data_IF_124472348626
#
_entry.id   IF_124472348626
#
_cell.length_a   1.000
_cell.length_b   1.000
_cell.length_c   1.000
_cell.angle_alpha   90.00
_cell.angle_beta   90.00
_cell.angle_gamma   90.00
#
_symmetry.space_group_name_H-M   'P 1'
#
loop_
_entity.id
_entity.type
_entity.pdbx_description
1 polymer ?
#
# COMPACT_ATOMS: atom_id res chain seq x y z
N UNK A 1 13.24 12.48 -1.13
CA UNK A 1 13.05 12.77 -2.82
C UNK A 1 11.90 11.45 -3.01
N UNK A 2 10.83 12.07 -3.79
CA UNK A 2 9.79 10.72 -4.00
C UNK A 2 10.16 10.53 -5.40
N UNK A 3 10.13 9.22 -5.39
CA UNK A 3 10.62 8.34 -6.76
C UNK A 3 9.32 8.23 -7.76
N UNK A 4 8.21 7.46 -7.32
CA UNK A 4 7.32 7.07 -7.86
C UNK A 4 5.64 7.06 -6.67
N UNK A 5 4.58 7.19 -7.24
CA UNK A 5 3.66 7.16 -6.32
C UNK A 5 2.52 7.37 -7.05
N UNK A 6 1.49 6.72 -6.26
CA UNK A 6 -0.18 6.21 -6.92
C UNK A 6 -0.93 5.52 -6.11
N UNK A 7 -2.17 5.55 -6.55
CA UNK A 7 -3.35 5.23 -5.48
C UNK A 7 -4.43 4.20 -6.25
N UNK A 8 -4.97 3.63 -5.42
CA UNK A 8 -6.45 3.55 -6.29
C UNK A 8 -7.41 4.39 -6.76
N UNK A 9 -6.92 5.68 -6.34
CA UNK A 9 -7.85 6.93 -6.97
C UNK A 9 -7.22 6.73 -8.15
N UNK A 10 -5.54 7.23 -8.39
CA UNK A 10 -5.27 7.50 -9.50
C UNK A 10 -5.73 6.86 -10.83
N UNK A 11 -5.78 5.21 -10.13
CA UNK A 11 -6.37 4.02 -11.08
C UNK A 11 -7.81 4.30 -11.43
N UNK A 12 -8.40 5.38 -10.77
CA UNK A 12 -10.06 5.20 -11.38
C UNK A 12 -10.76 4.74 -10.62
N UNK A 13 -10.52 3.87 -9.50
CA UNK A 13 -11.27 3.45 -8.92
C UNK A 13 -12.09 4.42 -7.96
N UNK A 14 -13.12 4.15 -7.90
CA UNK A 14 -14.04 4.73 -6.58
C UNK A 14 -14.96 4.25 -5.59
N UNK A 15 -15.46 4.64 -4.79
CA UNK A 15 -16.66 4.06 -3.48
C UNK A 15 -15.30 2.98 -3.12
N UNK A 16 -16.59 1.91 -2.47
CA UNK A 16 -15.98 0.72 -2.04
C UNK A 16 -15.24 0.15 -2.82
N UNK A 17 -15.14 0.17 -3.84
CA UNK A 17 -14.20 -0.33 -5.18
C UNK A 17 -12.32 -0.20 -4.94
N UNK A 18 -12.27 0.58 -4.07
CA UNK A 18 -10.22 1.30 -3.76
C UNK A 18 -10.18 0.57 -2.78
N UNK A 19 -11.15 -0.21 -1.78
CA UNK A 19 -10.88 -1.31 -1.17
C UNK A 19 -10.89 -3.00 -1.44
N UNK A 20 -10.62 -3.11 -2.72
CA UNK A 20 -10.22 -4.03 -2.98
C UNK A 20 -8.97 -4.78 -3.40
N UNK A 21 -8.23 -6.02 -3.41
CA UNK A 21 -7.09 -6.04 -3.32
C UNK A 21 -6.57 -6.26 -4.76
N UNK A 22 -7.78 -6.41 -5.74
CA UNK A 22 -7.24 -5.63 -7.41
C UNK A 22 -6.45 -4.21 -7.76
N UNK A 23 -7.15 -3.78 -6.67
CA UNK A 23 -6.88 -2.06 -6.55
C UNK A 23 -6.11 -1.63 -6.20
N UNK A 24 -5.25 -2.80 -5.53
CA UNK A 24 -3.97 -2.45 -4.62
C UNK A 24 -3.30 -2.96 -5.71
N UNK A 25 -3.16 -3.94 -6.20
CA UNK A 25 -2.46 -4.71 -7.46
C UNK A 25 -2.23 -3.46 -8.49
N UNK A 26 -3.01 -3.09 -8.85
CA UNK A 26 -2.91 -2.18 -10.20
C UNK A 26 -2.30 -0.36 -9.81
N UNK A 27 -2.71 -0.06 -8.47
CA UNK A 27 -1.85 1.14 -8.11
C UNK A 27 -0.78 0.50 -7.97
N UNK A 28 0.08 -0.51 -7.55
CA UNK A 28 1.14 -0.88 -6.61
C UNK A 28 2.27 -1.26 -8.06
N UNK A 29 1.22 -1.47 -9.22
CA UNK A 29 1.89 -2.25 -10.25
C UNK A 29 2.19 -0.72 -10.92
N UNK A 30 1.83 0.10 -11.66
CA UNK A 30 2.06 1.24 -11.89
C UNK A 30 3.23 2.43 -11.19
N UNK A 31 2.97 2.11 -10.00
CA UNK A 31 4.10 2.70 -9.26
C UNK A 31 5.38 1.78 -9.37
N UNK A 32 5.49 0.61 -9.35
CA UNK A 32 6.68 -0.40 -9.31
C UNK A 32 7.54 -0.17 -11.06
N UNK A 33 6.56 -0.27 -11.80
CA UNK A 33 6.83 0.29 -13.39
C UNK A 33 7.70 1.46 -13.51
N UNK A 34 7.30 2.40 -12.76
CA UNK A 34 8.00 4.04 -12.69
C UNK A 34 9.08 4.45 -11.74
N UNK A 35 9.36 3.16 -11.08
CA UNK A 35 10.68 3.16 -10.04
C UNK A 35 11.52 2.38 -10.84
N UNK A 36 11.15 1.37 -11.04
CA UNK A 36 11.92 0.33 -11.99
C UNK A 36 12.65 0.64 -13.41
N UNK A 37 11.97 1.73 -14.10
CA UNK A 37 12.39 2.50 -15.12
C UNK A 37 13.41 3.42 -14.48
N UNK A 38 12.99 4.18 -13.56
CA UNK A 38 14.30 4.85 -12.77
C UNK A 38 15.02 4.43 -12.13
N UNK A 39 15.47 2.67 -12.18
CA UNK A 39 17.14 2.14 -11.96
C UNK A 39 16.64 1.53 -10.50
N UNK A 40 15.44 1.58 -9.77
CA UNK A 40 15.50 1.17 -8.33
C UNK A 40 15.36 -0.18 -8.37
N UNK A 41 16.13 -0.96 -7.50
CA UNK A 41 16.14 -2.68 -7.49
C UNK A 41 15.74 -3.09 -6.21
N UNK A 42 15.85 -2.37 -5.10
CA UNK A 42 15.86 -3.21 -3.54
C UNK A 42 15.04 -2.40 -2.92
N UNK A 43 13.95 -2.57 -2.05
CA UNK A 43 13.22 -1.84 -1.26
C UNK A 43 12.45 -2.74 -0.12
N UNK A 44 12.90 -1.57 1.24
CA UNK A 44 12.42 -1.75 2.51
C UNK A 44 11.07 -1.64 2.41
N UNK A 45 9.84 -2.20 2.44
CA UNK A 45 8.43 -1.93 2.53
C UNK A 45 8.21 -0.97 4.22
N UNK A 46 7.38 -0.52 3.94
CA UNK A 46 6.55 0.44 5.20
C UNK A 46 5.39 0.04 5.11
N UNK A 47 4.73 -0.81 5.72
CA UNK A 47 2.81 -0.90 5.79
C UNK A 47 2.26 -0.22 6.95
N UNK A 48 1.13 0.59 6.72
CA UNK A 48 0.73 1.00 7.88
C UNK A 48 -0.94 0.58 7.42
N UNK A 49 -1.24 0.46 8.95
CA UNK A 49 -2.77 -0.19 8.82
C UNK A 49 -3.23 -2.00 8.45
N UNK A 50 -4.26 -2.52 8.88
CA UNK A 50 -4.52 -3.26 8.56
C UNK A 50 -6.32 -3.21 7.26
N UNK A 51 -5.30 -3.88 5.99
CA UNK A 51 -6.29 -3.62 4.62
C UNK A 51 -6.10 -4.58 4.43
N UNK A 52 -6.90 -4.68 3.60
CA UNK A 52 -7.40 -5.82 2.19
C UNK A 52 -6.12 -5.73 1.04
N UNK A 53 -5.83 -4.78 0.91
CA UNK A 53 -4.51 -4.17 -0.28
C UNK A 53 -3.15 -4.76 0.33
N UNK A 54 -3.38 -4.80 1.22
CA UNK A 54 -1.47 -5.10 2.09
C UNK A 54 -0.95 -6.25 1.75
N UNK A 55 -0.94 -7.69 1.53
CA UNK A 55 -0.09 -8.88 0.80
C UNK A 55 -0.69 -8.09 -0.16
N UNK A 56 -1.11 -8.11 -1.06
CA UNK A 56 -1.48 -7.87 -2.82
C UNK A 56 -0.59 -6.93 -3.05
N UNK A 57 -0.14 -5.41 -2.40
CA UNK A 57 0.58 -4.83 -2.87
C UNK A 57 1.62 -4.92 -2.65
N UNK A 58 2.25 -5.80 -1.93
CA UNK A 58 3.40 -6.19 -1.55
C UNK A 58 4.29 -7.34 -2.38
N UNK A 59 3.19 -8.05 -2.50
CA UNK A 59 3.28 -9.43 -3.81
C UNK A 59 3.42 -8.54 -4.97
N UNK A 60 2.66 -7.42 -5.78
CA UNK A 60 2.54 -6.94 -6.67
C UNK A 60 4.11 -6.81 -7.11
N UNK A 61 4.77 -5.64 -6.23
CA UNK A 61 5.91 -4.72 -6.29
C UNK A 61 7.41 -5.98 -5.89
N UNK A 62 6.94 -7.40 -5.53
CA UNK A 62 7.73 -8.01 -6.30
C UNK A 62 7.82 -9.04 -7.97
N UNK A 63 6.92 -9.06 -7.88
CA UNK A 63 6.34 -9.55 -9.24
C UNK A 63 7.10 -8.50 -10.01
N UNK A 64 6.82 -7.12 -10.16
CA UNK A 64 7.44 -6.36 -10.97
C UNK A 64 8.60 -5.95 -10.96
N UNK A 65 9.60 -7.05 -10.18
CA UNK A 65 11.19 -6.99 -10.68
C UNK A 65 11.85 -6.33 -9.47
N UNK A 66 11.19 -5.78 -8.48
CA UNK A 66 11.73 -4.94 -7.22
C UNK A 66 12.09 -6.06 -6.34
N UNK A 67 13.06 -6.42 -5.33
CA UNK A 67 13.60 -7.28 -4.53
C UNK A 67 12.95 -6.46 -3.14
N UNK A 68 11.57 -7.14 -2.37
CA UNK A 68 11.87 -7.00 -1.22
C UNK A 68 12.61 -7.11 -0.14
N UNK A 69 13.76 -6.32 0.69
CA UNK A 69 14.27 -6.88 1.55
C UNK A 69 13.71 -6.66 2.97
N UNK A 70 12.99 -6.20 3.39
CA UNK A 70 12.42 -6.24 4.60
C UNK A 70 11.27 -5.28 4.60
N UNK A 71 10.24 -6.03 5.62
CA UNK A 71 8.39 -5.76 5.65
C UNK A 71 8.49 -5.12 6.97
N UNK A 72 8.33 -4.12 7.03
CA UNK A 72 8.13 -3.10 8.67
C UNK A 72 6.67 -2.70 8.68
N UNK A 73 6.11 -3.28 9.69
CA UNK A 73 4.75 -2.83 10.02
C UNK A 73 4.51 -1.74 10.96
N UNK A 74 4.36 -0.46 10.88
CA UNK A 74 4.33 0.59 11.12
C UNK A 74 2.52 1.08 11.46
N UNK A 75 2.09 -0.38 11.66
CA UNK A 75 0.59 0.15 12.00
C UNK A 75 0.56 1.43 14.01
N UNK A 76 0.03 1.96 13.81
CA UNK A 76 0.05 3.20 14.98
C UNK A 76 -0.61 2.78 16.30
N UNK A 77 0.03 2.33 17.81
CA UNK A 77 -0.78 1.41 18.45
C UNK A 77 -0.77 2.81 19.47
N UNK A 78 -2.05 3.02 19.66
CA UNK A 78 -2.16 3.90 21.09
C UNK A 78 -1.69 4.10 22.29
N UNK A 79 -0.92 4.70 22.97
CA UNK A 79 -0.70 3.82 24.28
C UNK A 79 -1.84 5.15 24.93
N UNK A 80 -3.07 4.50 24.92
CA UNK A 80 -4.32 5.54 25.30
C UNK A 80 -4.33 6.92 25.63
N UNK A 81 -3.76 7.28 24.04
CA UNK A 81 -4.19 8.57 23.20
C UNK A 81 -5.99 8.83 23.07
N UNK A 82 -6.10 9.50 21.75
CA UNK A 82 -7.02 9.47 21.54
C UNK A 82 -8.51 8.81 21.94
N UNK A 83 -9.38 9.06 22.24
CA UNK A 83 -10.60 7.93 22.08
C UNK A 83 -11.40 7.29 21.07
N UNK A 84 -11.45 6.69 20.82
CA UNK A 84 -11.87 5.81 19.36
C UNK A 84 -12.89 6.06 19.52
N UNK A 85 -13.96 6.14 18.40
CA UNK A 85 -15.36 6.62 17.49
C UNK A 85 -16.35 5.74 18.66
N UNK A 86 -17.55 6.04 19.18
CA UNK A 86 -18.06 4.68 19.85
C UNK A 86 -18.48 3.84 18.77
N UNK A 87 -18.77 2.22 19.53
CA UNK A 87 -18.87 1.27 18.48
C UNK A 87 -20.13 1.77 17.77
N UNK A 88 -20.35 1.43 16.65
CA UNK A 88 -21.41 1.65 15.62
C UNK A 88 -22.55 0.40 16.00
N UNK A 89 -24.04 0.94 15.74
CA UNK A 89 -25.32 -0.38 16.09
C UNK A 89 -25.66 -0.08 14.77
N UNK A 90 -24.84 -1.39 13.76
CA UNK A 90 -25.58 -1.76 12.63
C UNK A 90 -26.09 -3.33 12.99
#
# INVERSE_FOLDING_TARGET
QVISWGSAGKMGFRGSKKNTPYAAQMASQDCSKAAYDMGLRKVKVYVKGPGSGRESAIRTLHANGIEVTEIVDVTPMPHNGCRPPKRRRV
#
